data_IF_960879621893
#
_entry.id   IF_960879621893
#
_cell.length_a   1.000
_cell.length_b   1.000
_cell.length_c   1.000
_cell.angle_alpha   90.00
_cell.angle_beta   90.00
_cell.angle_gamma   90.00
#
_symmetry.space_group_name_H-M   'P 1'
#
loop_
_entity.id
_entity.type
_entity.pdbx_description
1 polymer ?
#
# COMPACT_ATOMS: atom_id res chain seq x y z
N UNK A 1 6.62 7.36 12.87
CA UNK A 1 6.48 6.66 11.97
C UNK A 1 5.33 6.13 12.77
N UNK A 2 4.11 5.11 12.01
CA UNK A 2 3.07 4.61 11.83
C UNK A 2 3.10 3.48 12.14
N UNK A 3 4.19 2.67 11.82
CA UNK A 3 4.76 1.70 12.06
C UNK A 3 5.02 1.19 13.03
N UNK A 4 5.22 2.40 14.17
CA UNK A 4 5.57 2.05 15.79
C UNK A 4 4.79 2.33 16.69
N UNK A 5 3.74 2.85 16.04
CA UNK A 5 2.11 2.89 16.58
C UNK A 5 1.92 1.44 17.30
N UNK A 6 0.72 1.11 18.95
CA UNK A 6 0.64 -0.41 19.21
C UNK A 6 0.01 -1.09 18.43
N UNK A 7 -1.20 -0.31 17.53
CA UNK A 7 -2.20 -0.93 16.61
C UNK A 7 -1.37 -1.26 15.63
N UNK A 8 -0.16 -1.20 14.99
CA UNK A 8 0.34 -1.28 13.83
C UNK A 8 1.87 -2.59 14.21
N UNK A 9 1.65 -3.01 15.26
CA UNK A 9 2.75 -4.02 15.80
C UNK A 9 2.90 -5.17 15.09
N UNK A 10 1.10 -5.42 14.25
CA UNK A 10 1.08 -6.57 13.61
C UNK A 10 1.26 -6.22 12.06
N UNK A 11 1.57 -5.27 11.54
CA UNK A 11 1.10 -5.19 10.27
C UNK A 11 2.81 -5.71 9.78
N UNK A 12 2.65 -5.91 8.60
CA UNK A 12 3.70 -7.19 7.74
C UNK A 12 3.58 -7.12 6.18
N UNK A 13 4.39 -7.55 6.07
CA UNK A 13 5.17 -7.89 4.70
C UNK A 13 5.38 -6.47 3.50
N UNK A 14 6.04 -5.02 4.18
CA UNK A 14 6.14 -3.90 3.80
C UNK A 14 7.32 -4.28 2.84
N UNK A 15 7.84 -5.47 2.61
CA UNK A 15 9.06 -6.01 1.25
C UNK A 15 8.67 -6.26 0.07
N UNK A 16 7.29 -6.90 0.67
CA UNK A 16 6.14 -7.43 -0.56
C UNK A 16 5.91 -6.06 -1.52
N UNK A 17 5.57 -4.75 -1.06
CA UNK A 17 5.35 -3.48 -1.16
C UNK A 17 6.44 -3.05 -1.98
N UNK A 18 7.56 -3.13 -0.89
CA UNK A 18 8.83 -2.78 -2.05
C UNK A 18 9.58 -3.33 -3.14
N UNK A 19 9.03 -4.26 -3.63
CA UNK A 19 9.32 -5.32 -4.41
C UNK A 19 8.49 -4.58 -5.46
N UNK A 20 7.31 -4.58 -5.52
CA UNK A 20 6.19 -4.47 -6.41
C UNK A 20 6.52 -2.52 -6.70
N UNK A 21 6.93 -1.93 -5.87
CA UNK A 21 7.21 -0.37 -6.35
C UNK A 21 8.73 -0.45 -7.30
N UNK A 22 9.51 -1.30 -7.06
CA UNK A 22 10.97 -1.24 -7.46
C UNK A 22 10.82 -2.30 -9.03
N UNK A 23 10.16 -3.07 -9.09
CA UNK A 23 9.42 -3.33 -10.53
C UNK A 23 8.64 -2.57 -11.50
N UNK A 24 7.80 -1.59 -10.66
CA UNK A 24 7.09 -0.97 -11.13
C UNK A 24 7.96 0.43 -11.78
N UNK A 25 8.84 0.74 -10.92
CA UNK A 25 9.43 2.32 -10.95
C UNK A 25 10.73 1.76 -12.30
N UNK A 26 10.83 0.63 -12.59
CA UNK A 26 12.09 -0.05 -13.79
C UNK A 26 10.69 -0.02 -14.66
N UNK A 27 9.86 -0.68 -14.90
CA UNK A 27 8.98 -0.22 -16.02
C UNK A 27 8.40 0.96 -16.45
N UNK A 28 7.93 1.62 -15.75
CA UNK A 28 7.24 3.11 -15.59
C UNK A 28 7.58 4.04 -14.94
N UNK A 29 8.71 4.97 -14.50
CA UNK A 29 9.57 5.60 -13.53
C UNK A 29 8.97 6.73 -12.79
N UNK A 30 8.18 6.96 -12.11
CA UNK A 30 7.59 8.41 -11.27
C UNK A 30 6.33 8.00 -11.53
N UNK A 31 5.83 7.18 -12.29
CA UNK A 31 4.12 7.05 -12.40
C UNK A 31 3.14 6.54 -11.28
N UNK A 32 3.48 5.52 -10.78
CA UNK A 32 2.72 4.73 -10.14
C UNK A 32 2.66 5.22 -8.50
N UNK A 33 1.92 5.72 -7.67
CA UNK A 33 2.19 5.86 -6.16
C UNK A 33 2.10 4.95 -5.46
N UNK A 34 2.65 4.53 -4.20
CA UNK A 34 2.89 3.57 -3.41
C UNK A 34 1.31 3.45 -2.91
N UNK A 35 0.43 4.62 -2.55
CA UNK A 35 -1.23 4.40 -2.08
C UNK A 35 -1.52 3.54 -3.42
N UNK A 36 -1.87 3.99 -4.52
CA UNK A 36 -2.06 3.31 -5.28
C UNK A 36 -2.04 1.64 -5.33
N UNK A 37 -0.47 1.42 -4.99
CA UNK A 37 -0.09 0.06 -5.25
C UNK A 37 -0.46 -0.97 -3.83
N UNK A 38 -0.56 -0.20 -2.78
CA UNK A 38 -1.64 -0.34 -1.76
C UNK A 38 -2.73 -0.87 -1.89
N UNK A 39 -3.76 0.01 -2.59
CA UNK A 39 -4.91 -0.36 -2.80
C UNK A 39 -5.18 -1.61 -4.13
N UNK A 40 -4.48 -1.52 -5.00
CA UNK A 40 -4.08 -2.24 -5.95
C UNK A 40 -4.26 -3.56 -5.62
N UNK A 41 -2.88 -3.78 -4.82
CA UNK A 41 -2.71 -5.25 -4.39
C UNK A 41 -3.44 -6.12 -3.29
N UNK A 42 -4.27 -5.05 -2.68
CA UNK A 42 -5.10 -5.55 -1.79
C UNK A 42 -6.64 -5.69 -2.43
N UNK A 43 -7.13 -4.97 -3.71
CA UNK A 43 -8.33 -5.61 -4.78
C UNK A 43 -7.75 -7.02 -5.10
N UNK A 44 -6.49 -7.36 -5.34
CA UNK A 44 -6.06 -8.15 -6.15
C UNK A 44 -6.11 -9.45 -5.13
N UNK A 45 -5.43 -9.08 -3.94
CA UNK A 45 -5.29 -9.72 -2.78
C UNK A 45 -7.01 -10.81 -2.55
N UNK A 46 -7.85 -9.83 -2.68
CA UNK A 46 -9.14 -10.11 -2.11
C UNK A 46 -9.79 -11.01 -3.37
N UNK A 47 -9.65 -10.99 -4.76
CA UNK A 47 -10.50 -11.51 -5.49
C UNK A 47 -9.08 -12.72 -5.70
N UNK A 48 -8.06 -13.04 -5.35
CA UNK A 48 -7.26 -14.44 -5.34
C UNK A 48 -8.18 -15.11 -3.84
N UNK A 49 -7.71 -14.46 -2.90
CA UNK A 49 -9.07 -14.62 -2.05
C UNK A 49 -10.64 -15.63 -2.40
N UNK A 50 -10.75 -15.51 -3.60
CA UNK A 50 -12.30 -15.74 -3.83
C UNK A 50 -12.81 -14.66 -3.60
N UNK A 51 -12.98 -13.61 -2.88
CA UNK A 51 -13.53 -12.05 -3.37
C UNK A 51 -14.53 -12.08 -4.30
N UNK A 52 -14.94 -10.76 -4.43
CA UNK A 52 -15.32 -9.75 -5.89
C UNK A 52 -14.22 -9.04 -6.27
N UNK A 53 -14.36 -9.54 -7.74
CA UNK A 53 -13.55 -8.46 -8.66
C UNK A 53 -14.21 -7.18 -8.64
N UNK A 54 -13.74 -5.90 -8.41
CA UNK A 54 -14.32 -4.51 -8.21
C UNK A 54 -13.31 -3.44 -9.32
N UNK A 55 -13.88 -2.58 -9.91
CA UNK A 55 -13.04 -1.46 -10.22
C UNK A 55 -12.46 -0.20 -9.23
N UNK A 56 -10.90 -0.50 -9.17
CA UNK A 56 -11.12 0.76 -8.04
C UNK A 56 -10.20 2.00 -8.88
N UNK A 57 -10.95 3.08 -8.49
CA UNK A 57 -10.20 4.49 -9.24
C UNK A 57 -8.80 4.72 -8.46
N UNK A 58 -7.56 5.32 -9.14
CA UNK A 58 -6.96 5.75 -9.48
C UNK A 58 -6.27 7.28 -9.34
N UNK A 59 -5.01 7.07 -9.21
CA UNK A 59 -4.76 8.94 -8.86
C UNK A 59 -4.37 9.41 -7.28
N UNK A 60 -4.26 8.55 -6.59
CA UNK A 60 -3.91 8.43 -5.30
C UNK A 60 -2.07 8.86 -5.30
N UNK A 61 -2.19 10.03 -4.39
CA UNK A 61 -1.02 10.79 -4.18
C UNK A 61 -0.12 10.02 -2.78
N UNK A 62 1.11 9.80 -2.69
CA UNK A 62 2.02 9.29 -1.62
C UNK A 62 2.27 11.00 -0.42
N UNK A 63 1.90 10.13 0.89
CA UNK A 63 1.90 10.61 2.02
C UNK A 63 3.21 11.33 2.25
N UNK A 64 3.64 12.26 2.62
CA UNK A 64 5.19 12.79 3.19
C UNK A 64 5.58 13.17 4.53
N UNK A 65 4.31 12.47 5.51
CA UNK A 65 4.44 12.67 6.76
C UNK A 65 3.73 10.78 6.97
N UNK A 66 4.73 10.43 8.45
CA UNK A 66 3.83 9.68 9.06
C UNK A 66 4.22 9.33 10.47
N UNK A 67 2.92 10.29 11.24
CA UNK A 67 3.15 10.08 12.60
C UNK A 67 2.60 9.02 13.52
N UNK A 68 3.01 8.45 14.45
CA UNK A 68 2.74 7.34 15.33
C UNK A 68 1.33 7.89 16.10
N UNK A 69 0.84 9.12 16.48
CA UNK A 69 0.19 9.47 17.17
C UNK A 69 -1.41 9.44 16.25
N UNK A 70 -1.29 9.44 15.15
CA UNK A 70 -2.40 9.21 14.16
C UNK A 70 -2.59 8.27 14.17
N UNK A 71 -2.43 7.20 15.08
CA UNK A 71 -2.79 5.94 14.66
C UNK A 71 -2.92 5.55 16.39
N UNK A 72 -2.64 6.02 17.14
CA UNK A 72 -2.78 5.90 19.02
C UNK A 72 -4.34 6.64 19.29
N UNK A 73 -5.26 5.96 19.46
CA UNK A 73 -6.71 5.80 20.23
C UNK A 73 -6.56 5.23 20.82
#
# INVERSE_FOLDING_TARGET
SEKTAGPNGSVREFDLIDRIKAQLEAACPSTVSCADIITLATRDSVALAGGPSYSIPMGRRDGLVSNNVDVAL
#
